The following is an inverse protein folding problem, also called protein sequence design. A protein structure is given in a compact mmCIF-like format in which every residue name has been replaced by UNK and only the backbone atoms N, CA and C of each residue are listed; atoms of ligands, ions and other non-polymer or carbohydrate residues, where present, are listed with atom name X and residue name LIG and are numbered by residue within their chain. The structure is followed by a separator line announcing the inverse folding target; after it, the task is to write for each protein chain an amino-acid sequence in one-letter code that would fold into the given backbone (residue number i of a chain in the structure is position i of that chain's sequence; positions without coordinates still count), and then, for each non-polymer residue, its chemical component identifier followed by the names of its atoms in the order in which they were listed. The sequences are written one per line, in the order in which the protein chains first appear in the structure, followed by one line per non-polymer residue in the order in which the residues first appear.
data_IF_867010249357
#
_entry.id   IF_867010249357
#
_cell.length_a   1.000
_cell.length_b   1.000
_cell.length_c   1.000
_cell.angle_alpha   90.00
_cell.angle_beta   90.00
_cell.angle_gamma   90.00
#
_symmetry.space_group_name_H-M   'P 1'
#
loop_
_entity.id
_entity.type
_entity.pdbx_description
1 polymer ?
#
# COMPACT_ATOMS: atom_id res chain seq x y z
N UNK A 1 27.12 -75.38 72.01
CA UNK A 1 27.31 -74.16 71.41
C UNK A 1 26.97 -74.01 69.81
N UNK A 2 25.84 -73.22 69.47
CA UNK A 2 25.49 -73.43 68.11
C UNK A 2 26.41 -73.28 66.64
N UNK A 3 27.15 -73.91 66.53
CA UNK A 3 27.60 -73.70 65.40
C UNK A 3 27.14 -73.22 64.18
N UNK A 4 26.75 -71.90 63.96
CA UNK A 4 25.97 -71.75 63.24
C UNK A 4 26.82 -70.94 61.55
N UNK A 5 27.01 -72.54 60.72
CA UNK A 5 27.41 -71.84 59.23
C UNK A 5 27.22 -70.66 58.31
N UNK A 6 27.86 -70.07 58.47
CA UNK A 6 27.68 -68.80 57.88
C UNK A 6 27.65 -68.79 56.26
N UNK A 7 26.58 -69.38 55.53
CA UNK A 7 26.55 -69.07 54.24
C UNK A 7 27.25 -68.47 53.47
N UNK A 8 28.18 -68.30 52.74
CA UNK A 8 29.39 -68.21 51.86
C UNK A 8 28.83 -67.01 50.79
N UNK A 9 28.16 -65.99 51.37
CA UNK A 9 27.77 -64.87 49.91
C UNK A 9 27.98 -65.19 48.60
N UNK A 10 27.12 -65.11 47.77
CA UNK A 10 27.41 -65.27 46.29
C UNK A 10 28.26 -63.99 46.04
N UNK A 11 29.53 -63.84 45.38
CA UNK A 11 30.08 -62.95 44.88
C UNK A 11 29.69 -61.76 44.11
N UNK A 12 28.09 -62.57 43.72
CA UNK A 12 27.13 -61.25 42.99
C UNK A 12 26.32 -60.56 43.66
N UNK A 13 25.90 -61.01 45.04
CA UNK A 13 25.45 -60.12 45.55
C UNK A 13 26.27 -59.53 46.59
N UNK A 14 27.17 -59.63 47.03
CA UNK A 14 28.73 -58.89 47.42
C UNK A 14 28.95 -57.56 46.19
N UNK A 15 28.16 -58.27 45.08
CA UNK A 15 29.20 -56.90 44.16
C UNK A 15 27.65 -55.84 43.90
N UNK A 16 27.06 -56.31 43.85
CA UNK A 16 25.35 -55.75 43.78
C UNK A 16 25.09 -54.45 45.26
N UNK A 17 25.73 -54.96 46.28
CA UNK A 17 25.74 -54.59 47.96
C UNK A 17 26.51 -53.85 47.34
N UNK A 18 28.03 -53.56 47.18
CA UNK A 18 29.05 -52.61 46.64
C UNK A 18 28.63 -51.02 45.95
N UNK A 19 27.35 -51.98 44.48
CA UNK A 19 27.18 -51.33 44.14
C UNK A 19 25.94 -49.95 44.70
N UNK A 20 25.12 -50.66 44.89
CA UNK A 20 24.00 -49.77 46.00
C UNK A 20 25.09 -48.83 46.95
N UNK A 21 25.85 -49.06 47.61
CA UNK A 21 26.48 -48.62 48.62
C UNK A 21 27.21 -47.33 47.79
N UNK A 22 27.70 -47.55 46.68
CA UNK A 22 28.63 -46.42 46.03
C UNK A 22 27.02 -45.38 45.55
N UNK A 23 26.11 -45.91 45.16
CA UNK A 23 25.39 -45.08 44.07
C UNK A 23 24.82 -43.99 45.66
N UNK A 24 24.23 -44.79 46.48
CA UNK A 24 23.88 -43.89 47.59
C UNK A 24 24.94 -42.91 48.10
N UNK A 25 25.99 -43.16 48.32
CA UNK A 25 27.01 -42.16 48.60
C UNK A 25 27.29 -41.45 47.77
N UNK A 26 27.60 -41.63 46.08
CA UNK A 26 28.14 -40.75 45.51
C UNK A 26 27.21 -40.64 44.14
N UNK A 27 25.81 -41.60 44.38
CA UNK A 27 24.94 -41.31 43.11
C UNK A 27 24.55 -39.44 43.19
N UNK A 28 23.42 -39.30 41.54
CA UNK A 28 22.71 -38.03 42.02
C UNK A 28 21.32 -38.43 42.14
N UNK A 29 20.89 -37.39 42.65
CA UNK A 29 19.27 -37.66 42.62
C UNK A 29 18.46 -37.60 41.14
N UNK A 30 17.98 -38.34 40.24
CA UNK A 30 17.50 -38.53 39.65
C UNK A 30 15.50 -37.93 39.21
N UNK A 31 14.82 -38.21 38.50
CA UNK A 31 13.33 -38.27 38.34
C UNK A 31 13.12 -40.10 38.89
N UNK A 32 11.88 -39.94 39.80
CA UNK A 32 11.33 -41.16 40.95
C UNK A 32 10.78 -42.11 39.40
N UNK A 33 11.96 -43.18 39.58
CA UNK A 33 11.10 -44.49 38.94
C UNK A 33 9.89 -44.45 39.73
N UNK A 34 9.13 -45.48 39.09
CA UNK A 34 7.54 -45.67 39.54
C UNK A 34 7.81 -46.57 40.84
N UNK A 35 8.67 -47.71 41.15
CA UNK A 35 9.08 -48.41 42.46
C UNK A 35 9.56 -47.53 43.76
N UNK A 36 10.68 -46.51 42.99
CA UNK A 36 10.75 -45.36 44.30
C UNK A 36 9.42 -44.58 44.00
N UNK A 37 8.78 -44.08 43.57
CA UNK A 37 7.90 -43.05 43.56
C UNK A 37 6.23 -44.14 44.89
N UNK A 38 6.15 -45.30 44.39
CA UNK A 38 5.29 -45.60 45.20
C UNK A 38 5.53 -45.85 46.83
N UNK A 39 7.16 -45.82 46.84
CA UNK A 39 7.52 -46.24 48.37
C UNK A 39 7.93 -44.55 48.66
N UNK A 40 7.88 -43.56 48.04
CA UNK A 40 8.27 -42.41 48.79
C UNK A 40 9.46 -42.04 48.83
N UNK A 41 10.32 -42.83 47.83
CA UNK A 41 12.01 -42.85 48.11
C UNK A 41 12.73 -41.63 47.59
N UNK A 42 13.90 -41.17 47.69
CA UNK A 42 14.57 -40.57 46.50
C UNK A 42 15.21 -41.71 45.62
N UNK A 43 14.97 -41.50 44.57
CA UNK A 43 15.87 -42.22 43.39
C UNK A 43 17.17 -41.47 42.90
N UNK A 44 18.26 -42.26 43.72
CA UNK A 44 19.66 -42.18 43.45
C UNK A 44 20.13 -43.25 41.95
N UNK A 45 20.85 -42.64 41.06
CA UNK A 45 21.89 -43.29 40.23
C UNK A 45 22.97 -42.79 39.92
N UNK A 46 23.89 -43.56 39.41
CA UNK A 46 25.07 -42.66 38.95
C UNK A 46 25.30 -42.57 37.23
N UNK A 47 25.98 -42.46 36.85
CA UNK A 47 25.91 -41.73 35.49
C UNK A 47 26.17 -43.07 34.43
N UNK A 48 26.92 -43.52 34.67
CA UNK A 48 27.69 -44.89 34.15
C UNK A 48 26.43 -46.02 34.53
N UNK A 49 25.87 -46.00 36.32
CA UNK A 49 24.48 -47.16 36.01
C UNK A 49 23.41 -47.47 35.19
N UNK A 50 22.97 -48.54 35.42
CA UNK A 50 21.91 -49.09 34.73
C UNK A 50 20.53 -49.08 35.37
N UNK A 51 20.85 -49.08 36.48
CA UNK A 51 19.95 -49.07 38.00
C UNK A 51 20.24 -48.04 38.93
N UNK A 52 18.71 -47.73 39.73
CA UNK A 52 19.05 -47.07 40.59
C UNK A 52 19.19 -47.65 41.81
N UNK A 53 19.49 -46.88 42.96
CA UNK A 53 19.74 -47.56 44.55
C UNK A 53 18.82 -48.43 45.03
N UNK A 54 16.95 -48.17 44.30
CA UNK A 54 16.50 -49.34 44.52
C UNK A 54 16.17 -50.37 44.13
N UNK A 55 16.47 -50.33 42.47
CA UNK A 55 16.15 -51.49 41.99
C UNK A 55 17.17 -52.22 41.89
N UNK A 56 18.60 -52.09 42.98
CA UNK A 56 19.55 -53.39 43.38
C UNK A 56 18.74 -54.41 44.02
N UNK A 57 18.05 -53.57 44.56
CA UNK A 57 17.50 -54.40 46.18
C UNK A 57 16.04 -54.91 46.30
N UNK A 58 15.12 -54.72 45.23
CA UNK A 58 13.97 -54.61 44.92
C UNK A 58 13.93 -55.69 43.58
N UNK A 59 14.64 -55.65 42.48
CA UNK A 59 14.76 -56.44 41.54
C UNK A 59 13.56 -56.05 40.44
N UNK A 60 13.13 -54.92 40.52
CA UNK A 60 12.13 -54.20 39.94
C UNK A 60 12.51 -53.27 38.70
N UNK A 61 12.12 -53.18 37.55
CA UNK A 61 12.59 -53.00 36.11
C UNK A 61 12.62 -51.44 36.92
N UNK A 62 13.72 -50.05 36.71
CA UNK A 62 13.79 -48.82 36.96
C UNK A 62 13.65 -48.18 36.02
N UNK A 63 12.52 -47.82 35.54
CA UNK A 63 11.59 -46.68 34.43
C UNK A 63 12.39 -45.09 34.55
N UNK A 64 12.74 -44.73 35.54
CA UNK A 64 13.62 -43.27 35.99
C UNK A 64 14.13 -42.87 34.92
N UNK A 65 14.38 -41.97 34.59
CA UNK A 65 14.98 -40.86 33.33
C UNK A 65 16.48 -40.59 34.05
N UNK A 66 17.41 -40.68 33.21
CA UNK A 66 18.96 -40.58 33.70
C UNK A 66 19.13 -39.10 34.25
N UNK A 67 18.18 -38.12 33.98
CA UNK A 67 18.59 -36.56 34.12
C UNK A 67 18.34 -36.54 35.66
N UNK A 68 19.62 -35.72 35.95
CA UNK A 68 19.60 -35.59 37.46
C UNK A 68 18.35 -33.95 37.39
N UNK A 69 18.35 -34.30 38.70
CA UNK A 69 17.22 -33.15 39.38
C UNK A 69 17.72 -31.88 39.43
N UNK A 70 19.21 -31.50 39.54
CA UNK A 70 19.97 -30.52 39.88
C UNK A 70 19.88 -29.97 38.10
N UNK A 71 20.25 -30.75 37.65
CA UNK A 71 20.58 -30.07 35.90
C UNK A 71 18.99 -30.25 35.13
N UNK A 72 17.87 -29.78 35.68
CA UNK A 72 16.70 -30.10 35.31
C UNK A 72 16.21 -28.83 35.69
N UNK A 73 16.80 -28.74 37.08
CA UNK A 73 16.04 -27.34 37.91
C UNK A 73 16.96 -25.98 37.25
N UNK A 74 18.54 -26.25 36.89
CA UNK A 74 18.93 -25.24 35.93
C UNK A 74 18.70 -24.83 35.02
N UNK A 75 18.36 -26.36 33.70
CA UNK A 75 17.60 -26.08 32.83
C UNK A 75 16.47 -24.94 33.03
N UNK A 76 15.28 -25.22 33.99
CA UNK A 76 13.84 -24.67 34.03
C UNK A 76 13.88 -22.98 34.10
N UNK A 77 15.05 -22.83 35.49
CA UNK A 77 15.74 -21.80 35.82
C UNK A 77 16.49 -20.84 34.75
N UNK A 78 17.36 -21.44 33.86
CA UNK A 78 17.38 -21.02 32.75
C UNK A 78 16.57 -20.06 31.48
N UNK A 79 15.65 -21.04 31.19
CA UNK A 79 14.49 -21.02 30.93
C UNK A 79 13.73 -19.56 30.57
N UNK A 80 13.07 -19.91 32.22
CA UNK A 80 12.49 -18.67 32.88
C UNK A 80 13.40 -17.80 32.17
N UNK A 81 14.35 -17.27 32.62
CA UNK A 81 15.34 -16.20 32.53
C UNK A 81 15.56 -15.88 31.02
N UNK A 82 15.48 -16.58 30.14
CA UNK A 82 15.39 -16.12 28.54
C UNK A 82 13.94 -15.86 27.92
N UNK A 83 13.13 -17.07 28.48
CA UNK A 83 11.49 -16.14 28.12
C UNK A 83 11.65 -14.75 28.79
N UNK A 84 11.96 -14.28 29.99
CA UNK A 84 11.98 -12.91 30.78
C UNK A 84 13.03 -11.80 29.66
N UNK A 85 14.01 -12.86 28.79
CA UNK A 85 14.21 -11.48 28.30
C UNK A 85 13.60 -11.46 26.72
N UNK A 86 12.88 -12.42 26.25
CA UNK A 86 12.62 -12.59 25.11
C UNK A 86 11.41 -11.47 25.10
N UNK A 87 10.48 -11.77 26.69
CA UNK A 87 9.13 -10.81 27.05
C UNK A 87 9.86 -9.22 26.71
N UNK A 88 10.98 -9.35 27.14
CA UNK A 88 11.55 -7.32 27.20
C UNK A 88 11.70 -7.40 25.86
N UNK A 89 12.72 -8.11 25.00
CA UNK A 89 13.00 -7.56 23.45
C UNK A 89 11.77 -7.66 22.80
N UNK A 90 10.88 -8.62 23.06
CA UNK A 90 9.34 -8.00 21.99
C UNK A 90 8.88 -6.90 22.75
N UNK A 91 8.40 -6.53 23.76
CA UNK A 91 7.94 -5.28 24.00
C UNK A 91 9.01 -4.17 23.63
N UNK A 92 10.64 -4.18 23.62
CA UNK A 92 11.14 -3.02 22.88
C UNK A 92 10.64 -2.96 21.47
N UNK A 93 10.24 -4.04 20.91
CA UNK A 93 10.39 -3.90 19.22
C UNK A 93 9.17 -3.59 19.12
N UNK A 94 7.37 -4.12 19.75
CA UNK A 94 6.22 -3.22 19.84
C UNK A 94 6.22 -1.66 19.83
N UNK A 95 7.42 -1.42 20.93
CA UNK A 95 7.18 0.09 20.88
C UNK A 95 8.33 0.37 20.10
N UNK A 96 8.80 -0.07 18.99
CA UNK A 96 9.78 0.69 18.34
C UNK A 96 9.24 0.85 17.32
N UNK A 97 8.27 -0.20 16.64
CA UNK A 97 7.27 -0.64 15.43
C UNK A 97 6.14 0.26 15.85
N UNK A 98 5.62 0.48 16.58
CA UNK A 98 4.55 1.65 17.08
C UNK A 98 5.25 3.07 16.67
N UNK A 99 6.12 3.38 17.77
CA UNK A 99 7.01 4.85 16.97
C UNK A 99 7.53 5.24 15.37
N UNK A 100 7.70 3.55 15.01
CA UNK A 100 7.94 4.26 13.59
C UNK A 100 6.92 4.18 12.18
N UNK A 101 5.56 3.94 12.77
CA UNK A 101 4.25 3.88 11.98
C UNK A 101 3.50 5.32 12.44
N UNK A 102 3.80 5.82 13.67
CA UNK A 102 3.47 7.15 13.90
C UNK A 102 4.07 8.25 12.86
N UNK A 103 5.50 8.18 12.70
CA UNK A 103 6.41 8.94 12.09
C UNK A 103 5.89 8.50 10.72
N UNK A 104 5.62 7.29 9.65
CA UNK A 104 5.11 7.30 8.80
C UNK A 104 4.23 7.72 8.62
N UNK A 105 2.72 7.44 9.64
CA UNK A 105 1.63 8.80 9.37
C UNK A 105 1.52 10.00 9.70
N UNK A 106 2.41 10.78 9.76
CA UNK A 106 2.84 11.89 10.14
C UNK A 106 3.60 12.65 8.90
N UNK A 107 4.30 12.00 7.74
CA UNK A 107 4.90 12.12 7.18
C UNK A 107 3.63 11.65 5.95
N UNK A 108 3.16 10.90 5.62
CA UNK A 108 1.98 10.65 5.14
C UNK A 108 1.38 11.77 4.99
N UNK A 109 0.88 12.46 6.10
CA UNK A 109 -0.49 13.50 6.16
C UNK A 109 0.51 14.08 5.71
N UNK A 110 1.62 14.96 5.84
CA UNK A 110 2.50 15.98 5.40
C UNK A 110 2.42 15.94 3.48
N UNK A 111 2.52 14.92 3.11
CA UNK A 111 2.75 14.31 1.57
C UNK A 111 1.17 14.77 1.13
N UNK A 112 0.16 14.09 2.13
CA UNK A 112 -1.09 14.57 1.58
C UNK A 112 -1.49 16.03 1.87
N UNK A 113 -1.10 16.62 2.70
CA UNK A 113 -1.92 17.93 2.57
C UNK A 113 -1.05 18.99 1.20
N UNK A 114 0.33 18.34 1.13
CA UNK A 114 1.34 19.06 0.05
C UNK A 114 0.83 19.19 -1.40
N UNK A 115 0.15 17.62 -1.38
CA UNK A 115 -0.18 17.23 -2.83
C UNK A 115 -1.44 17.80 -3.34
N UNK A 116 -2.20 17.81 -2.41
CA UNK A 116 -3.62 18.54 -2.14
C UNK A 116 -3.08 20.28 -2.67
N UNK A 117 -2.45 20.60 -1.72
CA UNK A 117 -2.40 21.77 -2.17
C UNK A 117 -1.71 22.43 -3.37
N UNK A 118 -0.62 21.75 -3.67
CA UNK A 118 -0.43 21.24 -5.33
C UNK A 118 -1.58 21.26 -6.43
N UNK A 119 -2.30 20.66 -6.32
CA UNK A 119 -3.44 20.18 -7.05
C UNK A 119 -4.58 21.51 -7.45
N UNK A 120 -4.59 22.26 -6.02
CA UNK A 120 -5.67 23.31 -5.91
C UNK A 120 -4.63 24.50 -6.64
N UNK A 121 -3.65 24.32 -6.67
CA UNK A 121 -2.58 25.42 -7.36
C UNK A 121 -2.70 25.12 -9.28
N UNK A 122 -2.50 23.94 -9.58
CA UNK A 122 -2.69 23.21 -10.71
C UNK A 122 -3.96 24.05 -11.39
N UNK A 123 -5.10 23.89 -10.41
CA UNK A 123 -6.36 23.81 -11.03
C UNK A 123 -6.68 25.35 -11.34
N UNK A 124 -6.19 25.94 -10.79
CA UNK A 124 -5.87 27.71 -10.20
C UNK A 124 -5.25 28.54 -11.64
N UNK A 125 -4.06 27.69 -11.81
CA UNK A 125 -3.04 28.37 -13.23
C UNK A 125 -3.89 27.87 -13.91
N UNK A 126 -4.17 26.69 -14.62
CA UNK A 126 -5.51 26.43 -15.83
C UNK A 126 -6.53 27.29 -15.91
N UNK A 127 -6.80 27.28 -14.78
CA UNK A 127 -8.11 28.82 -14.92
C UNK A 127 -7.79 29.94 -15.67
N UNK A 128 -6.83 30.68 -14.85
CA UNK A 128 -5.96 31.50 -15.04
C UNK A 128 -5.76 31.49 -16.50
N UNK A 129 -4.63 30.45 -17.09
CA UNK A 129 -4.19 30.54 -18.49
C UNK A 129 -5.69 30.48 -19.35
N UNK A 130 -6.69 29.50 -18.81
CA UNK A 130 -7.96 29.92 -20.18
C UNK A 130 -8.70 31.05 -19.78
N UNK A 131 -8.61 31.72 -19.10
CA UNK A 131 -9.05 33.08 -18.79
C UNK A 131 -8.75 34.16 -19.49
N UNK A 132 -7.26 33.89 -19.28
CA UNK A 132 -6.03 34.98 -20.43
C UNK A 132 -6.53 34.49 -21.49
N UNK A 133 -6.50 33.36 -22.04
CA UNK A 133 -6.59 33.35 -23.83
C UNK A 133 -7.92 33.38 -24.26
N UNK A 134 -9.10 33.53 -23.20
CA UNK A 134 -10.37 33.71 -23.74
C UNK A 134 -10.16 35.82 -23.50
N UNK A 135 -9.91 36.18 -22.71
CA UNK A 135 -9.42 37.63 -23.05
C UNK A 135 -8.39 38.02 -24.45
N UNK A 136 -7.26 37.28 -24.37
CA UNK A 136 -6.55 37.92 -26.21
C UNK A 136 -7.44 37.63 -26.78
N UNK A 137 -8.43 36.53 -27.13
CA UNK A 137 -9.31 36.00 -28.23
C UNK A 137 -10.19 36.72 -28.40
N UNK A 138 -10.88 37.21 -27.46
CA UNK A 138 -12.10 38.65 -27.32
C UNK A 138 -11.09 39.05 -27.97
N UNK A 139 -10.03 40.10 -27.60
CA UNK A 139 -9.61 41.46 -28.13
C UNK A 139 -9.40 41.37 -29.37
N UNK A 140 -8.51 40.13 -30.14
CA UNK A 140 -8.46 39.85 -30.78
C UNK A 140 -9.65 40.22 -32.54
N UNK A 141 -10.84 39.25 -31.92
CA UNK A 141 -11.69 39.34 -32.81
C UNK A 141 -12.89 40.85 -32.26
N UNK A 142 -12.43 41.66 -31.38
CA UNK A 142 -12.77 43.05 -30.93
C UNK A 142 -12.00 43.78 -32.10
N UNK A 143 -10.67 43.80 -32.57
CA UNK A 143 -9.76 44.33 -33.49
C UNK A 143 -10.29 44.20 -34.70
N UNK A 144 -10.15 42.88 -35.43
CA UNK A 144 -10.87 42.53 -36.19
C UNK A 144 -12.04 42.83 -36.90
N UNK A 145 -13.13 43.13 -35.69
CA UNK A 145 -14.39 43.74 -36.26
C UNK A 145 -14.15 45.37 -36.19
N UNK A 146 -13.10 46.05 -35.81
CA UNK A 146 -12.93 47.59 -36.40
C UNK A 146 -12.14 47.78 -37.46
N UNK A 147 -11.47 46.84 -37.63
CA UNK A 147 -10.74 46.72 -38.89
C UNK A 147 -12.01 46.38 -40.10
N UNK A 148 -12.52 45.61 -39.98
CA UNK A 148 -13.76 45.62 -41.03
C UNK A 148 -14.65 46.64 -41.43
N UNK A 149 -14.90 47.46 -40.00
CA UNK A 149 -15.34 49.04 -40.20
C UNK A 149 -15.11 50.05 -40.93
N UNK A 150 -13.37 49.89 -40.23
CA UNK A 150 -12.86 50.83 -41.02
C UNK A 150 -12.62 50.63 -42.36
N UNK A 151 -12.29 49.53 -43.49
CA UNK A 151 -12.64 49.07 -44.58
C UNK A 151 -13.87 49.32 -44.98
N UNK A 152 -15.25 49.24 -44.26
CA UNK A 152 -16.10 49.60 -45.03
C UNK A 152 -16.65 51.02 -45.14
N UNK A 153 -16.40 52.03 -43.96
CA UNK A 153 -16.64 53.03 -44.49
C UNK A 153 -15.19 53.77 -45.23
N UNK A 154 -14.74 53.49 -45.17
CA UNK A 154 -13.70 53.95 -46.61
C UNK A 154 -13.84 53.29 -47.94
N UNK A 155 -14.65 52.64 -47.80
CA UNK A 155 -15.31 51.75 -49.61
C UNK A 155 -16.46 52.73 -49.74
N UNK A 156 -17.22 53.18 -48.73
CA UNK A 156 -18.49 54.08 -48.28
C UNK A 156 -17.96 55.42 -48.82
N UNK A 157 -17.16 56.45 -48.19
CA UNK A 157 -16.66 57.05 -48.98
C UNK A 157 -15.70 57.18 -49.98
N UNK A 158 -14.95 56.31 -50.52
CA UNK A 158 -14.91 55.86 -51.77
C UNK A 158 -15.71 55.92 -53.11
N UNK A 159 -16.28 55.15 -52.79
CA UNK A 159 -17.97 55.16 -53.34
C UNK A 159 -18.41 56.71 -53.50
N UNK A 160 -18.33 57.28 -52.39
CA UNK A 160 -19.29 58.50 -51.94
C UNK A 160 -18.51 59.50 -52.90
N UNK A 161 -17.04 59.79 -53.13
CA UNK A 161 -16.01 60.49 -53.88
C UNK A 161 -15.96 60.31 -55.24
N UNK A 162 -16.54 58.89 -55.83
CA UNK A 162 -16.78 58.70 -56.98
C UNK A 162 -18.16 59.77 -57.67
N UNK A 163 -19.05 58.96 -56.60
CA UNK A 163 -20.78 59.78 -56.93
C UNK A 163 -20.08 61.09 -56.81
N UNK A 164 -19.52 61.91 -56.41
CA UNK A 164 -19.22 63.19 -56.51
C UNK A 164 -18.90 63.48 -57.50
N UNK A 165 -17.77 62.54 -58.21
CA UNK A 165 -17.08 63.28 -59.32
C UNK A 165 -17.83 63.10 -60.32
N UNK A 166 -18.30 61.79 -60.53
CA UNK A 166 -19.92 61.46 -61.56
C UNK A 166 -20.87 62.68 -61.65
N UNK A 167 -21.31 63.52 -60.62
CA UNK A 167 -21.96 64.09 -60.22
C UNK A 167 -22.01 65.57 -60.68
N UNK A 168 -20.38 65.56 -59.97
CA UNK A 168 -19.72 66.88 -61.07
C UNK A 168 -19.39 66.84 -62.50
N UNK A 169 -19.15 65.61 -63.12
CA UNK A 169 -18.63 64.98 -64.42
C UNK A 169 -20.52 65.53 -64.96
N UNK A 170 -21.00 65.07 -64.88
CA UNK A 170 -22.19 64.88 -65.22
C UNK A 170 -23.63 66.29 -65.06
N UNK A 171 -22.58 67.44 -63.68
CA UNK A 171 -22.70 68.61 -64.16
C UNK A 171 -22.49 69.71 -65.51
N UNK A 172 -21.86 68.73 -66.17
CA UNK A 172 -21.36 69.72 -67.51
C UNK A 172 -21.96 69.09 -68.75
N UNK A 173 -23.05 68.27 -68.55
CA UNK A 173 -23.78 67.64 -69.46
C UNK A 173 -25.49 67.76 -68.93
N UNK A 174 -25.87 69.14 -67.68
CA UNK A 174 -27.35 68.86 -67.16
C UNK A 174 -27.13 70.01 -68.14
N UNK A 175 -27.46 69.95 -69.60
CA UNK A 175 -28.65 70.56 -70.94
C UNK A 175 -29.14 69.69 -71.69
N UNK A 176 -29.89 68.58 -71.59
CA UNK A 176 -30.97 68.45 -72.41
C UNK A 176 -31.37 66.83 -72.29
N UNK A 177 -33.21 66.99 -72.15
CA UNK A 177 -33.48 65.57 -72.91
C UNK A 177 -33.90 64.80 -71.64
N UNK A 178 -35.19 64.93 -70.95
CA UNK A 178 -36.63 63.61 -71.42
C UNK A 178 -36.01 62.70 -71.26
N UNK A 179 -35.89 61.93 -70.68
CA UNK A 179 -36.65 59.77 -70.47
C UNK A 179 -37.14 59.87 -69.47
N UNK A 180 -38.08 59.07 -69.09
CA UNK A 180 -39.66 58.85 -68.64
C UNK A 180 -39.62 57.59 -68.44
N UNK A 181 -39.74 56.81 -67.61
CA UNK A 181 -40.32 55.82 -66.93
C UNK A 181 -39.12 54.49 -67.09
N UNK A 182 -38.64 53.77 -65.81
CA UNK A 182 -38.27 52.90 -65.46
C UNK A 182 -38.89 52.28 -63.63
N UNK A 183 -39.98 51.55 -64.50
CA UNK A 183 -40.53 50.60 -63.03
C UNK A 183 -39.55 49.46 -61.75
N UNK A 184 -39.09 49.47 -61.14
CA UNK A 184 -38.55 48.84 -60.17
C UNK A 184 -39.31 48.03 -59.51
N UNK A 185 -40.29 48.13 -59.55
CA UNK A 185 -41.61 47.26 -58.95
C UNK A 185 -42.01 45.95 -59.85
N UNK A 186 -40.83 45.49 -60.57
CA UNK A 186 -41.38 44.05 -61.11
C UNK A 186 -39.75 43.43 -61.01
N UNK A 187 -39.00 43.12 -60.12
CA UNK A 187 -38.21 42.47 -59.45
C UNK A 187 -38.71 41.92 -58.29
N UNK A 188 -39.20 40.72 -58.26
CA UNK A 188 -39.26 40.10 -57.13
C UNK A 188 -38.71 38.82 -57.34
N UNK A 189 -37.38 38.95 -55.94
CA UNK A 189 -37.22 37.22 -56.28
C UNK A 189 -37.45 36.36 -55.09
N UNK A 190 -38.95 36.11 -55.19
CA UNK A 190 -39.09 35.31 -54.46
C UNK A 190 -38.83 33.47 -54.83
N UNK A 191 -37.69 33.39 -54.17
CA UNK A 191 -37.85 31.63 -54.16
C UNK A 191 -36.31 31.36 -54.08
N UNK A 192 -35.20 31.22 -53.31
CA UNK A 192 -34.14 30.37 -52.79
C UNK A 192 -34.08 30.19 -51.58
N UNK A 193 -35.30 29.02 -50.89
CA UNK A 193 -34.51 28.67 -49.78
C UNK A 193 -33.45 27.39 -49.87
N UNK A 194 -32.38 28.03 -49.33
CA UNK A 194 -30.69 27.09 -49.71
C UNK A 194 -31.05 26.59 -48.01
N UNK A 195 -31.29 25.13 -47.46
CA UNK A 195 -31.15 24.89 -46.91
C UNK A 195 -29.36 23.99 -46.81
N UNK A 196 -29.21 24.27 -45.46
CA UNK A 196 -27.89 23.87 -44.85
C UNK A 196 -27.82 23.01 -43.53
N UNK A 197 -29.16 22.20 -44.00
CA UNK A 197 -29.32 20.59 -42.51
C UNK A 197 -28.57 19.66 -43.10
N UNK A 198 -26.77 19.74 -43.71
CA UNK A 198 -26.50 18.42 -43.85
C UNK A 198 -24.62 18.68 -43.89
N UNK A 199 -24.13 19.13 -42.96
CA UNK A 199 -22.83 18.74 -42.92
C UNK A 199 -22.43 18.52 -41.34
N UNK A 200 -21.11 17.44 -41.52
CA UNK A 200 -20.49 16.40 -40.12
C UNK A 200 -21.83 15.26 -39.32
N UNK A 201 -21.99 14.03 -40.39
CA UNK A 201 -22.04 12.97 -39.28
C UNK A 201 -20.51 12.89 -39.14
N UNK A 202 -20.14 12.46 -37.82
CA UNK A 202 -18.75 11.24 -37.59
C UNK A 202 -18.72 10.67 -36.26
N UNK A 203 -19.63 9.37 -36.32
CA UNK A 203 -19.37 8.75 -35.33
C UNK A 203 -18.12 8.40 -34.71
N UNK A 204 -18.21 8.15 -33.51
CA UNK A 204 -16.95 7.85 -32.79
C UNK A 204 -17.73 6.97 -31.28
N UNK A 205 -17.57 5.85 -31.36
CA UNK A 205 -17.48 5.11 -30.63
C UNK A 205 -16.41 4.73 -29.75
N UNK A 206 -16.98 5.16 -28.09
CA UNK A 206 -15.93 5.19 -27.21
C UNK A 206 -15.91 3.84 -26.66
N UNK A 207 -15.02 2.86 -26.17
CA UNK A 207 -14.79 1.96 -25.84
C UNK A 207 -14.96 1.29 -24.50
N UNK A 208 -15.07 0.25 -24.53
CA UNK A 208 -15.37 -0.59 -23.28
C UNK A 208 -13.75 -1.25 -23.36
N UNK A 209 -13.45 -0.70 -21.66
CA UNK A 209 -11.91 -1.36 -21.15
C UNK A 209 -12.99 -2.18 -20.21
N UNK A 210 -12.94 -4.03 -20.55
CA UNK A 210 -12.53 -4.63 -19.72
C UNK A 210 -11.33 -5.09 -19.39
N UNK A 211 -11.32 -4.86 -17.51
CA UNK A 211 -9.73 -5.46 -17.59
C UNK A 211 -10.37 -6.75 -16.68
N UNK A 212 -10.04 -7.58 -17.05
CA UNK A 212 -9.86 -9.22 -16.62
C UNK A 212 -8.63 -9.00 -15.41
N UNK A 213 -8.46 -9.71 -14.29
CA UNK A 213 -7.57 -10.07 -13.20
C UNK A 213 -6.73 -10.45 -13.33
N UNK A 214 -5.57 -10.60 -12.75
CA UNK A 214 -4.42 -11.47 -12.45
C UNK A 214 -4.07 -11.60 -10.82
N UNK A 215 -4.60 -12.35 -9.86
CA UNK A 215 -3.94 -13.44 -9.80
C UNK A 215 -1.95 -13.30 -9.45
N UNK A 216 -2.01 -13.50 -7.93
CA UNK A 216 -0.30 -13.93 -7.23
C UNK A 216 0.55 -13.72 -6.97
N UNK A 217 0.84 -13.46 -5.86
CA UNK A 217 1.82 -13.91 -5.24
C UNK A 217 2.16 -13.79 -3.95
N UNK A 218 1.74 -15.37 -2.99
CA UNK A 218 2.78 -16.07 -2.02
C UNK A 218 3.24 -15.84 -1.01
#
# INVERSE_FOLDING_TARGET
MLNRVEKSFSKKTEQYNRLFLAIDQFGFEIMLCTACASQSLVCKMMDNAKYCSQYIRCTCSCNGCRVSVSALSRIIAEDKRLESKEWEVEAELEGAHHRALEVLNEACAKISESAARLARLCIQHRSLASRGAQMVNAGLESLDKLDERECCEEEECNLAALVREAVSAESILAEDSLFDGFDWNSVNPSGAVVDYSGFLGSEVPEASESRSGAERSS
#
